data_IF_677766421972
#
_entry.id   IF_677766421972
#
_cell.length_a   1.000
_cell.length_b   1.000
_cell.length_c   1.000
_cell.angle_alpha   90.00
_cell.angle_beta   90.00
_cell.angle_gamma   90.00
#
_symmetry.space_group_name_H-M   'P 1'
#
loop_
_entity.id
_entity.type
_entity.pdbx_description
1 polymer ?
#
# COMPACT_ATOMS: atom_id res chain seq x y z
N UNK A 1 -2.47 -29.10 7.78
CA UNK A 1 -3.59 -29.95 6.59
C UNK A 1 -3.83 -30.65 6.99
N UNK A 2 -3.44 -31.84 7.53
CA UNK A 2 -3.90 -33.14 7.86
C UNK A 2 -4.81 -33.06 9.08
N UNK A 3 -4.53 -32.51 10.27
CA UNK A 3 -5.37 -31.54 10.81
C UNK A 3 -6.42 -31.27 10.17
N UNK A 4 -6.87 -30.31 9.20
CA UNK A 4 -8.05 -30.06 9.14
C UNK A 4 -8.69 -30.95 7.94
N UNK A 5 -7.69 -31.90 7.51
CA UNK A 5 -8.46 -33.15 6.40
C UNK A 5 -8.94 -34.38 7.56
N UNK A 6 -8.61 -34.43 8.87
CA UNK A 6 -9.69 -35.14 9.83
C UNK A 6 -10.15 -34.58 10.32
N UNK A 7 -10.62 -32.44 10.55
CA UNK A 7 -11.56 -32.11 11.18
C UNK A 7 -13.11 -32.48 9.81
N UNK A 8 -12.22 -31.98 9.08
CA UNK A 8 -13.63 -32.65 7.79
C UNK A 8 -14.40 -34.18 7.31
N UNK A 9 -13.37 -35.17 8.20
CA UNK A 9 -14.14 -36.26 8.17
C UNK A 9 -14.70 -36.56 9.60
N UNK A 10 -14.82 -35.42 10.46
CA UNK A 10 -15.60 -35.78 12.22
C UNK A 10 -14.45 -36.12 12.96
N UNK A 11 -13.15 -36.29 13.04
CA UNK A 11 -12.41 -36.68 13.53
C UNK A 11 -11.74 -35.91 14.25
N UNK A 12 -12.41 -35.18 15.12
CA UNK A 12 -11.94 -33.83 16.09
C UNK A 12 -10.89 -33.76 17.09
N UNK A 13 -10.98 -34.97 17.87
CA UNK A 13 -9.82 -35.58 18.85
C UNK A 13 -8.16 -35.62 18.20
N UNK A 14 -8.40 -36.33 16.85
CA UNK A 14 -7.31 -36.55 16.38
C UNK A 14 -6.57 -35.73 15.50
N UNK A 15 -7.41 -34.52 15.38
CA UNK A 15 -7.27 -33.19 14.75
C UNK A 15 -6.13 -32.40 15.40
N UNK A 16 -6.97 -32.25 16.84
CA UNK A 16 -6.73 -31.13 17.93
C UNK A 16 -5.27 -31.66 18.18
N UNK A 17 -5.03 -33.39 17.93
CA UNK A 17 -3.81 -34.07 18.73
C UNK A 17 -3.01 -33.47 17.94
N UNK A 18 -2.79 -33.69 16.59
CA UNK A 18 -2.07 -33.20 15.75
C UNK A 18 -1.56 -31.57 15.93
N UNK A 19 -2.63 -30.47 15.82
CA UNK A 19 -2.18 -29.34 16.34
C UNK A 19 -1.75 -29.14 17.55
N UNK A 20 -1.57 -30.22 18.62
CA UNK A 20 -0.81 -30.09 19.68
C UNK A 20 0.75 -30.61 19.56
N UNK A 21 0.75 -31.44 18.49
CA UNK A 21 2.43 -31.68 18.24
C UNK A 21 2.73 -31.14 17.68
N UNK A 22 1.63 -30.38 16.37
CA UNK A 22 2.83 -29.21 15.72
C UNK A 22 3.03 -27.89 16.40
N UNK A 23 2.36 -27.45 17.46
CA UNK A 23 2.44 -26.17 18.88
C UNK A 23 3.95 -26.45 19.40
N UNK A 24 4.55 -27.84 19.56
CA UNK A 24 5.90 -28.00 20.20
C UNK A 24 6.66 -28.10 19.23
N UNK A 25 6.68 -27.88 18.09
CA UNK A 25 7.32 -27.76 16.98
C UNK A 25 7.94 -25.78 17.17
N UNK A 26 9.51 -25.98 17.28
CA UNK A 26 10.44 -24.88 17.09
C UNK A 26 10.06 -23.39 15.95
N UNK A 27 9.27 -22.67 16.41
CA UNK A 27 8.53 -21.60 15.56
C UNK A 27 7.36 -21.64 14.86
N UNK A 28 6.62 -22.77 15.14
CA UNK A 28 5.53 -22.94 15.02
C UNK A 28 4.42 -23.35 15.96
N UNK A 29 4.58 -22.91 17.23
CA UNK A 29 3.60 -22.32 18.36
C UNK A 29 2.73 -21.72 18.55
N UNK A 30 2.56 -20.32 17.83
CA UNK A 30 1.68 -19.33 17.56
C UNK A 30 0.92 -20.18 16.27
N UNK A 31 1.48 -20.46 14.88
CA UNK A 31 0.40 -20.85 14.30
C UNK A 31 -0.50 -22.16 14.12
N UNK A 32 0.18 -22.93 15.19
CA UNK A 32 -0.72 -24.32 15.55
C UNK A 32 -1.87 -23.79 16.44
N UNK A 33 -1.39 -23.19 17.46
CA UNK A 33 -2.73 -22.82 18.26
C UNK A 33 -3.66 -21.94 17.67
N UNK A 34 -3.09 -20.78 16.63
CA UNK A 34 -3.88 -20.45 16.03
C UNK A 34 -5.06 -21.56 14.89
N UNK A 35 -4.70 -22.62 14.39
CA UNK A 35 -5.21 -23.11 14.08
C UNK A 35 -5.84 -24.32 14.80
N UNK A 36 -5.92 -25.15 15.96
CA UNK A 36 -6.14 -25.62 17.02
C UNK A 36 -7.30 -24.54 17.42
N UNK A 37 -7.31 -22.94 17.68
CA UNK A 37 -8.06 -22.48 18.12
C UNK A 37 -9.48 -22.31 16.68
N UNK A 38 -9.27 -22.31 15.77
CA UNK A 38 -10.09 -22.06 14.74
C UNK A 38 -10.65 -23.83 15.10
N UNK A 39 -9.72 -24.70 14.64
CA UNK A 39 -10.76 -26.21 15.03
C UNK A 39 -11.86 -26.31 16.05
N UNK A 40 -11.50 -25.35 17.28
CA UNK A 40 -12.71 -25.26 18.27
C UNK A 40 -13.98 -24.57 17.88
N UNK A 41 -13.69 -23.31 17.20
CA UNK A 41 -14.71 -22.33 16.96
C UNK A 41 -15.67 -23.71 15.92
N UNK A 42 -14.67 -24.28 14.93
CA UNK A 42 -15.38 -25.23 14.11
C UNK A 42 -16.70 -26.13 14.47
N UNK A 43 -16.24 -26.45 15.83
CA UNK A 43 -17.24 -27.27 16.36
C UNK A 43 -18.27 -26.69 17.68
N UNK A 44 -18.19 -25.14 17.48
CA UNK A 44 -19.12 -24.55 18.32
C UNK A 44 -18.58 -24.42 19.64
N UNK A 45 -17.01 -24.58 20.22
CA UNK A 45 -16.31 -24.37 20.98
C UNK A 45 -15.61 -23.24 21.50
N UNK A 46 -16.25 -22.14 21.77
CA UNK A 46 -15.56 -20.84 21.83
C UNK A 46 -15.20 -20.52 23.12
N UNK A 47 -15.19 -21.46 24.02
CA UNK A 47 -14.52 -21.24 25.62
C UNK A 47 -12.91 -21.69 25.18
N UNK A 48 -12.77 -22.77 24.86
CA UNK A 48 -11.76 -22.96 24.58
C UNK A 48 -10.56 -22.62 23.53
N UNK A 49 -11.72 -22.39 22.74
CA UNK A 49 -10.36 -20.93 21.50
C UNK A 49 -9.99 -19.79 22.22
N UNK A 50 -11.11 -19.19 23.14
CA UNK A 50 -10.75 -18.04 23.92
C UNK A 50 -9.58 -18.41 24.78
N UNK A 51 -9.22 -19.10 25.14
CA UNK A 51 -8.21 -20.07 26.55
C UNK A 51 -7.22 -19.34 25.39
N UNK A 52 -6.83 -19.94 24.47
CA UNK A 52 -5.59 -20.24 23.76
C UNK A 52 -5.28 -18.85 23.19
N UNK A 53 -6.44 -17.68 22.86
CA UNK A 53 -5.79 -16.54 22.90
C UNK A 53 -5.32 -15.58 23.76
N UNK A 54 -6.39 -15.67 24.88
CA UNK A 54 -5.60 -15.07 26.16
C UNK A 54 -4.55 -15.50 26.35
N UNK A 55 -4.07 -16.69 26.72
CA UNK A 55 -2.53 -17.22 26.71
C UNK A 55 -1.69 -16.60 26.07
N UNK A 56 -1.96 -16.88 24.67
CA UNK A 56 -0.84 -16.25 23.65
C UNK A 56 -0.98 -14.46 23.87
N UNK A 57 -1.73 -13.75 24.01
CA UNK A 57 -1.49 -12.18 24.27
C UNK A 57 -0.64 -12.07 25.78
N UNK A 58 -1.02 -12.69 26.94
CA UNK A 58 0.06 -12.67 27.82
C UNK A 58 1.15 -13.67 27.69
N UNK A 59 1.69 -14.61 26.67
CA UNK A 59 3.21 -14.48 26.28
C UNK A 59 4.08 -14.30 25.44
N UNK A 60 2.98 -13.01 24.79
CA UNK A 60 3.33 -11.74 23.70
C UNK A 60 4.20 -12.19 22.48
N UNK A 61 3.44 -13.58 21.92
CA UNK A 61 3.73 -14.36 20.73
C UNK A 61 3.05 -13.81 19.80
N UNK A 62 2.27 -12.23 19.36
CA UNK A 62 1.63 -11.75 18.91
C UNK A 62 0.70 -12.50 18.13
N UNK A 63 -0.45 -11.41 18.15
CA UNK A 63 -2.15 -12.38 17.18
C UNK A 63 -1.16 -11.52 15.78
N UNK A 64 -1.71 -12.09 15.15
CA UNK A 64 -2.26 -11.22 13.65
C UNK A 64 -3.46 -10.43 13.19
N UNK A 65 -3.08 -9.85 12.08
CA UNK A 65 -4.76 -8.77 12.02
C UNK A 65 -5.92 -9.75 12.13
N UNK A 66 -5.24 -10.75 10.98
CA UNK A 66 -6.88 -11.61 10.90
C UNK A 66 -6.74 -12.52 11.92
N UNK A 67 -6.01 -12.67 13.09
CA UNK A 67 -6.23 -13.47 14.49
C UNK A 67 -7.16 -12.74 15.31
N UNK A 68 -6.76 -11.05 15.77
CA UNK A 68 -7.64 -9.98 16.22
C UNK A 68 -9.23 -10.23 15.54
N UNK A 69 -8.90 -10.43 14.01
CA UNK A 69 -10.47 -10.18 13.65
C UNK A 69 -11.49 -11.63 14.22
N UNK A 70 -10.41 -12.62 14.26
CA UNK A 70 -11.27 -14.13 14.47
C UNK A 70 -11.81 -13.97 16.14
N UNK A 71 -10.46 -13.38 16.97
CA UNK A 71 -11.18 -13.58 18.69
C UNK A 71 -11.98 -12.39 18.82
N UNK A 72 -11.89 -10.68 18.32
CA UNK A 72 -13.45 -10.49 18.28
C UNK A 72 -14.55 -10.87 18.08
N UNK A 73 -14.80 -12.14 16.87
CA UNK A 73 -15.96 -12.70 16.59
C UNK A 73 -16.02 -13.90 17.86
N UNK A 74 -15.18 -14.74 18.12
CA UNK A 74 -14.99 -15.63 19.08
C UNK A 74 -15.51 -14.62 20.90
N UNK A 75 -15.36 -13.62 21.16
CA UNK A 75 -15.81 -12.64 22.26
C UNK A 75 -17.43 -12.37 21.99
N UNK A 76 -17.83 -12.40 20.70
CA UNK A 76 -19.14 -12.07 20.21
C UNK A 76 -19.99 -13.60 20.55
N UNK A 77 -19.70 -14.64 20.38
CA UNK A 77 -20.11 -15.53 20.46
C UNK A 77 -19.86 -15.87 21.89
N UNK A 78 -19.22 -15.46 22.60
CA UNK A 78 -19.44 -15.66 24.35
C UNK A 78 -20.12 -14.64 25.00
N UNK A 79 -20.88 -14.02 23.96
CA UNK A 79 -21.71 -12.37 24.66
C UNK A 79 -20.78 -11.63 24.77
N UNK A 80 -19.35 -11.94 24.92
CA UNK A 80 -18.72 -10.85 25.65
C UNK A 80 -18.09 -9.13 25.02
N UNK A 81 -19.14 -8.58 24.02
CA UNK A 81 -19.03 -7.35 23.07
C UNK A 81 -18.34 -6.20 23.68
N UNK A 82 -18.42 -6.18 24.87
CA UNK A 82 -17.48 -5.04 25.78
C UNK A 82 -16.21 -5.16 25.59
N UNK A 83 -15.83 -6.54 25.76
CA UNK A 83 -14.83 -7.15 25.47
C UNK A 83 -13.78 -6.79 24.31
N UNK A 84 -14.88 -7.70 23.21
CA UNK A 84 -14.19 -7.53 21.89
C UNK A 84 -14.26 -6.39 21.40
N UNK A 85 -14.61 -5.02 21.88
CA UNK A 85 -14.80 -3.50 21.45
C UNK A 85 -13.31 -3.17 22.11
N UNK A 86 -13.22 -3.44 22.89
CA UNK A 86 -12.15 -2.73 23.88
C UNK A 86 -10.42 -3.42 23.78
N UNK A 87 -10.41 -4.73 22.83
CA UNK A 87 -9.86 -5.71 22.59
C UNK A 87 -9.48 -5.06 21.47
N UNK A 88 -10.25 -4.31 20.32
CA UNK A 88 -9.57 -4.23 18.84
C UNK A 88 -9.26 -2.72 19.05
N UNK A 89 -9.52 -1.81 19.94
CA UNK A 89 -9.18 -0.66 19.53
C UNK A 89 -8.20 -0.23 20.62
N UNK A 90 -7.33 -1.36 21.80
CA UNK A 90 -6.21 -1.42 22.52
C UNK A 90 -5.50 -2.15 21.19
N UNK A 91 -5.56 -3.03 20.66
CA UNK A 91 -4.88 -3.67 19.77
C UNK A 91 -4.58 -3.04 18.35
N UNK A 92 -5.34 -2.22 17.87
CA UNK A 92 -5.62 -1.77 16.45
C UNK A 92 -4.75 -0.02 16.87
N UNK A 93 -5.37 0.20 18.00
CA UNK A 93 -5.45 1.97 17.96
C UNK A 93 -5.79 3.34 17.48
N UNK A 94 -5.48 3.95 17.56
CA UNK A 94 -5.99 5.07 16.45
C UNK A 94 -6.17 4.88 14.91
N UNK A 95 -4.85 4.19 14.75
CA UNK A 95 -4.79 3.86 13.08
C UNK A 95 -5.45 2.44 12.60
N UNK A 96 -6.65 1.76 13.19
CA UNK A 96 -7.36 0.76 13.36
C UNK A 96 -7.73 1.18 11.96
N UNK A 97 -7.46 0.33 10.75
CA UNK A 97 -8.25 0.04 9.00
C UNK A 97 -9.58 -0.18 8.93
N UNK A 98 -10.05 0.34 7.70
CA UNK A 98 -11.85 0.63 7.41
C UNK A 98 -12.65 -0.84 8.04
N UNK A 99 -11.86 -1.67 8.12
CA UNK A 99 -12.58 -2.94 8.17
C UNK A 99 -12.55 -3.12 9.87
N UNK A 100 -11.59 -3.17 10.81
CA UNK A 100 -11.58 -2.83 12.41
C UNK A 100 -12.69 -1.97 12.68
N UNK A 101 -12.51 -0.62 11.87
CA UNK A 101 -13.42 0.47 12.09
C UNK A 101 -14.70 -0.19 11.74
N UNK A 102 -15.24 -1.05 11.15
CA UNK A 102 -16.58 -1.21 10.71
C UNK A 102 -17.24 -2.77 11.36
N UNK A 103 -16.67 -3.17 11.61
CA UNK A 103 -16.49 -4.47 12.60
C UNK A 103 -16.87 -3.64 14.09
N UNK A 104 -16.01 -2.48 14.72
CA UNK A 104 -16.40 -2.19 16.26
C UNK A 104 -17.95 -1.24 16.13
N UNK A 105 -18.04 -0.47 15.06
CA UNK A 105 -19.21 0.32 14.41
C UNK A 105 -20.29 -0.95 14.81
N UNK A 106 -20.02 -1.67 13.47
CA UNK A 106 -21.61 -2.45 14.15
C UNK A 106 -21.64 -3.44 15.60
N UNK A 107 -20.31 -3.87 16.03
CA UNK A 107 -20.37 -3.75 17.90
C UNK A 107 -21.09 -3.22 18.61
N UNK A 108 -20.87 -2.04 18.42
CA UNK A 108 -21.29 -0.87 19.01
C UNK A 108 -23.13 -0.40 18.59
N UNK A 109 -23.46 -0.47 17.58
CA UNK A 109 -24.63 -0.64 17.27
C UNK A 109 -25.64 -1.99 17.58
N UNK A 110 -24.85 -3.04 18.21
CA UNK A 110 -25.69 -4.05 18.82
C UNK A 110 -26.21 -5.13 18.12
N UNK A 111 -25.35 -5.18 16.35
CA UNK A 111 -25.76 -5.81 15.53
C UNK A 111 -25.06 -7.32 15.71
N UNK A 112 -25.87 -8.74 15.88
CA UNK A 112 -25.28 -9.72 15.92
C UNK A 112 -24.49 -10.17 14.97
N UNK A 113 -23.06 -11.10 15.32
CA UNK A 113 -22.02 -11.19 14.13
C UNK A 113 -22.04 -12.56 14.49
N UNK A 114 -22.31 -13.47 13.51
CA UNK A 114 -22.05 -14.83 13.85
C UNK A 114 -20.27 -14.96 13.45
N UNK A 115 -19.75 -16.44 13.90
CA UNK A 115 -18.38 -16.73 13.28
C UNK A 115 -18.57 -17.47 12.25
N UNK A 116 -17.99 -16.73 11.39
CA UNK A 116 -17.80 -16.96 9.46
C UNK A 116 -16.19 -16.92 9.22
N UNK A 117 -15.86 -17.10 10.18
CA UNK A 117 -13.85 -17.02 9.69
C UNK A 117 -13.55 -18.41 9.06
N UNK A 118 -14.23 -19.68 9.80
CA UNK A 118 -14.46 -21.24 9.32
C UNK A 118 -15.14 -22.21 9.32
N UNK A 119 -16.13 -22.44 8.22
CA UNK A 119 -17.02 -23.58 8.33
C UNK A 119 -16.81 -24.80 7.98
N UNK A 120 -16.01 -25.38 7.28
CA UNK A 120 -15.42 -26.84 7.25
C UNK A 120 -13.72 -26.68 7.00
N UNK A 121 -13.76 -28.39 6.96
CA UNK A 121 -11.98 -28.81 7.45
C UNK A 121 -11.40 -27.95 5.96
N UNK A 122 -12.36 -27.91 4.75
CA UNK A 122 -11.49 -27.30 3.20
C UNK A 122 -11.05 -25.65 3.87
N UNK A 123 -12.46 -25.17 4.60
CA UNK A 123 -11.92 -23.67 4.85
C UNK A 123 -10.77 -23.65 6.04
N UNK A 124 -10.74 -24.31 7.18
CA UNK A 124 -9.46 -24.51 7.56
C UNK A 124 -8.22 -24.85 7.05
N UNK A 125 -8.37 -25.65 6.25
CA UNK A 125 -7.11 -26.25 4.87
C UNK A 125 -6.78 -24.54 4.37
N UNK A 126 -7.63 -24.24 4.08
CA UNK A 126 -7.37 -22.71 3.40
C UNK A 126 -6.60 -21.84 4.17
N UNK A 127 -7.08 -21.75 5.85
CA UNK A 127 -6.47 -20.43 6.28
C UNK A 127 -5.13 -21.19 6.85
N UNK A 128 -4.59 -22.20 6.41
CA UNK A 128 -3.36 -23.00 6.79
C UNK A 128 -2.21 -22.07 5.56
N UNK A 129 -2.88 -22.02 4.71
CA UNK A 129 -2.45 -21.98 3.32
C UNK A 129 -2.13 -20.67 3.31
N UNK A 130 -3.10 -19.50 3.57
CA UNK A 130 -3.03 -18.37 3.78
C UNK A 130 -2.16 -17.72 5.42
N UNK A 131 -2.31 -18.69 6.14
CA UNK A 131 -0.91 -18.22 7.11
C UNK A 131 0.53 -18.60 6.14
N UNK A 132 0.70 -19.42 5.87
CA UNK A 132 2.12 -19.74 5.11
C UNK A 132 2.05 -18.90 4.40
N UNK A 133 1.46 -18.28 3.65
CA UNK A 133 1.44 -17.31 2.45
C UNK A 133 2.34 -16.07 3.31
N UNK A 134 1.03 -15.81 4.36
CA UNK A 134 1.73 -14.51 5.29
C UNK A 134 2.82 -14.69 6.01
N UNK A 135 3.31 -16.06 6.06
CA UNK A 135 5.01 -15.79 6.63
C UNK A 135 5.47 -16.41 5.81
N UNK A 136 5.54 -16.28 4.42
CA UNK A 136 6.77 -16.15 3.34
C UNK A 136 6.78 -14.82 2.66
N UNK A 137 6.01 -13.87 2.69
CA UNK A 137 6.01 -12.62 2.56
C UNK A 137 7.27 -11.95 3.43
N UNK A 138 7.40 -12.79 3.98
CA UNK A 138 8.79 -11.52 4.28
C UNK A 138 9.85 -12.05 4.30
N UNK A 139 9.73 -13.32 3.76
CA UNK A 139 11.37 -13.89 3.14
C UNK A 139 11.75 -13.60 1.74
N UNK A 140 12.96 -14.40 1.45
CA UNK A 140 13.15 -14.26 -0.41
C UNK A 140 12.83 -14.87 -1.29
N UNK A 141 11.58 -15.46 -0.87
CA UNK A 141 11.29 -16.53 -2.20
C UNK A 141 9.64 -16.36 -2.34
N UNK A 142 9.73 -15.78 -3.16
CA UNK A 142 8.42 -15.22 -3.99
C UNK A 142 7.58 -16.32 -4.92
N UNK A 143 8.12 -17.09 -5.17
CA UNK A 143 7.75 -18.32 -6.11
C UNK A 143 6.56 -19.23 -5.68
N UNK A 144 6.68 -19.52 -4.19
CA UNK A 144 5.23 -20.07 -3.41
C UNK A 144 4.09 -19.34 -3.48
N UNK A 145 4.24 -17.88 -3.01
CA UNK A 145 3.35 -16.90 -2.38
C UNK A 145 2.25 -17.06 -3.21
N UNK A 146 2.17 -17.03 -4.64
CA UNK A 146 1.56 -17.01 -5.41
C UNK A 146 0.22 -17.97 -5.32
N UNK A 147 1.12 -18.95 -5.52
CA UNK A 147 0.57 -21.03 -5.31
C UNK A 147 -0.18 -21.02 -4.11
N UNK A 148 0.34 -20.72 -2.59
CA UNK A 148 -0.45 -20.94 -1.82
C UNK A 148 -1.84 -19.60 -1.34
N UNK A 149 -1.64 -18.38 -1.95
CA UNK A 149 -2.91 -17.41 -2.05
C UNK A 149 -4.03 -17.91 -2.72
N UNK A 150 -3.42 -18.64 -3.71
CA UNK A 150 -4.25 -19.13 -4.53
C UNK A 150 -5.44 -20.69 -4.46
N UNK A 151 -4.25 -21.43 -4.23
CA UNK A 151 -4.90 -22.14 -3.16
C UNK A 151 -5.92 -21.89 -1.74
N UNK A 152 -5.71 -21.23 -1.18
CA UNK A 152 -6.31 -20.16 -0.33
C UNK A 152 -7.41 -19.98 -0.50
N UNK A 153 -7.67 -19.35 -1.97
CA UNK A 153 -8.90 -18.74 -2.27
C UNK A 153 -9.76 -19.59 -2.82
N UNK A 154 -9.16 -21.02 -3.27
CA UNK A 154 -10.01 -22.10 -3.93
C UNK A 154 -10.66 -23.00 -2.64
N UNK A 155 -10.09 -23.22 -1.81
CA UNK A 155 -10.31 -23.47 -0.71
C UNK A 155 -10.93 -23.25 0.41
N UNK A 156 -10.94 -21.68 0.68
CA UNK A 156 -11.60 -20.87 1.54
C UNK A 156 -11.89 -19.92 0.41
N UNK A 157 -13.24 -19.78 -0.14
CA UNK A 157 -13.76 -18.80 -1.11
C UNK A 157 -14.04 -17.63 0.03
N UNK A 158 -14.37 -17.59 0.99
CA UNK A 158 -15.23 -16.21 2.51
C UNK A 158 -14.06 -15.54 2.32
N UNK A 159 -12.44 -16.24 2.43
CA UNK A 159 -11.50 -15.57 2.99
C UNK A 159 -10.75 -14.15 1.66
N UNK A 160 -11.83 -13.03 2.26
CA UNK A 160 -11.27 -12.17 1.18
C UNK A 160 -9.75 -11.77 1.41
N UNK A 161 -9.32 -11.82 2.41
CA UNK A 161 -8.10 -11.87 2.61
C UNK A 161 -6.68 -12.20 1.44
N UNK A 162 -7.53 -13.38 1.46
CA UNK A 162 -6.25 -14.66 0.69
C UNK A 162 -6.70 -13.90 -1.15
N UNK A 163 -7.76 -13.67 -0.92
CA UNK A 163 -7.82 -13.02 -2.46
C UNK A 163 -7.43 -11.45 -2.94
N UNK A 164 -7.26 -11.02 -1.88
CA UNK A 164 -6.28 -9.71 -1.80
C UNK A 164 -5.12 -9.51 -2.19
N UNK A 165 -4.47 -10.36 -1.40
CA UNK A 165 -3.18 -10.98 -1.63
C UNK A 165 -2.44 -11.30 -2.79
N UNK A 166 -3.64 -12.04 -3.10
CA UNK A 166 -3.16 -12.88 -4.82
C UNK A 166 -3.82 -11.86 -5.55
N UNK A 167 -4.54 -10.78 -5.65
CA UNK A 167 -4.74 -10.00 -6.42
C UNK A 167 -3.34 -8.96 -6.35
N UNK A 168 -2.83 -8.75 -5.48
CA UNK A 168 -1.36 -7.83 -5.16
C UNK A 168 -0.47 -8.53 -5.98
N UNK A 169 0.21 -10.18 -5.77
CA UNK A 169 0.89 -10.45 -6.11
C UNK A 169 0.62 -10.73 -7.97
N UNK A 170 -0.60 -10.64 -8.53
CA UNK A 170 -0.69 -11.00 -10.19
C UNK A 170 -0.19 -9.58 -10.45
N UNK A 171 -0.75 -8.43 -9.57
CA UNK A 171 -0.35 -7.04 -9.96
C UNK A 171 1.06 -7.26 -10.34
N UNK A 172 2.12 -7.10 -8.77
CA UNK A 172 3.63 -7.66 -9.15
C UNK A 172 3.98 -8.20 -9.89
N UNK A 173 3.37 -9.00 -10.48
CA UNK A 173 4.41 -10.52 -11.63
C UNK A 173 3.97 -9.32 -12.63
N UNK A 174 2.81 -8.26 -12.87
CA UNK A 174 2.34 -7.86 -14.41
C UNK A 174 0.91 -8.57 -14.51
N UNK A 175 0.38 -9.31 -14.24
CA UNK A 175 -0.69 -9.98 -14.75
C UNK A 175 -1.99 -9.25 -13.94
N UNK A 176 -1.87 -8.50 -14.61
CA UNK A 176 -3.11 -6.89 -14.33
C UNK A 176 -3.92 -7.85 -14.74
N UNK A 177 -4.55 -8.79 -16.03
CA UNK A 177 -6.03 -9.22 -16.17
C UNK A 177 -6.49 -9.76 -15.03
N UNK A 178 -5.64 -11.25 -14.40
CA UNK A 178 -6.08 -11.68 -13.17
C UNK A 178 -6.38 -11.13 -12.26
N UNK A 179 -5.56 -9.89 -11.84
CA UNK A 179 -5.38 -9.19 -10.87
C UNK A 179 -7.14 -8.55 -10.73
N UNK A 180 -7.10 -7.91 -11.73
CA UNK A 180 -8.79 -7.17 -11.84
C UNK A 180 -9.69 -8.02 -11.48
N UNK A 181 -9.23 -9.56 -11.96
CA UNK A 181 -11.01 -10.56 -11.68
C UNK A 181 -11.18 -11.07 -10.23
N UNK A 182 -9.59 -10.94 -9.42
CA UNK A 182 -9.25 -11.10 -8.47
C UNK A 182 -10.11 -10.05 -7.18
N UNK A 183 -9.87 -9.14 -7.29
CA UNK A 183 -10.30 -7.82 -6.80
C UNK A 183 -12.13 -8.02 -7.15
N UNK A 184 -11.56 -8.12 -8.47
CA UNK A 184 -13.72 -7.76 -8.62
C UNK A 184 -14.55 -8.94 -8.10
N UNK A 185 -13.84 -10.18 -7.72
CA UNK A 185 -14.30 -11.23 -6.93
C UNK A 185 -14.83 -11.15 -5.38
N UNK A 186 -14.10 -9.42 -4.91
CA UNK A 186 -14.60 -9.31 -3.43
C UNK A 186 -16.04 -8.85 -3.47
N UNK A 187 -17.14 -9.46 -2.48
CA UNK A 187 -18.19 -9.02 -2.31
C UNK A 187 -18.35 -7.06 -2.24
N UNK A 188 -19.22 -6.66 -2.49
CA UNK A 188 -19.84 -5.59 -1.97
C UNK A 188 -20.12 -4.98 -0.66
N UNK A 189 -20.67 -6.07 -0.15
CA UNK A 189 -21.10 -6.19 1.33
C UNK A 189 -20.08 -6.16 2.51
N UNK A 190 -18.64 -6.42 1.35
CA UNK A 190 -17.74 -6.48 2.46
C UNK A 190 -16.38 -5.51 2.67
N UNK A 191 -16.57 -4.97 4.54
CA UNK A 191 -15.57 -3.97 4.13
C UNK A 191 -14.34 -3.60 3.85
N UNK A 192 -13.77 -4.72 2.81
CA UNK A 192 -12.62 -4.66 2.46
C UNK A 192 -13.18 -4.20 0.73
N UNK A 193 -13.93 -4.19 0.34
CA UNK A 193 -14.77 -3.71 -0.95
C UNK A 193 -14.12 -2.45 -1.73
N UNK A 194 -13.68 -1.54 -0.60
CA UNK A 194 -13.32 -0.09 -1.44
C UNK A 194 -11.78 -0.65 -1.17
N UNK A 195 -11.24 -1.18 -0.28
CA UNK A 195 -9.65 -1.32 -0.36
C UNK A 195 -9.40 -2.35 -2.26
N UNK A 196 -10.19 -3.40 -2.46
CA UNK A 196 -10.21 -4.05 -3.66
C UNK A 196 -10.55 -3.13 -4.96
N UNK A 197 -11.93 -2.47 -4.76
CA UNK A 197 -12.17 -1.57 -5.65
C UNK A 197 -10.99 -0.22 -6.11
N UNK A 198 -10.47 0.26 -5.21
CA UNK A 198 -8.46 0.79 -5.38
C UNK A 198 -8.28 -0.22 -5.62
N UNK A 199 -7.93 -1.20 -5.71
CA UNK A 199 -6.82 -2.21 -6.04
C UNK A 199 -6.76 -2.24 -7.65
N UNK A 200 -8.14 -2.81 -7.92
CA UNK A 200 -9.08 -2.74 -9.42
C UNK A 200 -8.47 -1.74 -9.92
N UNK A 201 -8.73 -0.35 -9.83
CA UNK A 201 -8.72 0.66 -10.34
C UNK A 201 -7.38 0.91 -10.73
N UNK A 202 -6.24 0.65 -9.93
CA UNK A 202 -4.77 0.47 -10.30
C UNK A 202 -4.21 -0.34 -10.80
N UNK A 203 -5.02 -1.55 -10.85
CA UNK A 203 -4.48 -2.72 -12.10
C UNK A 203 -5.11 -2.52 -13.16
N UNK A 204 -6.54 -1.56 -13.67
CA UNK A 204 -6.95 -1.47 -14.77
C UNK A 204 -6.06 -0.14 -15.30
N UNK A 205 -5.06 0.53 -15.07
CA UNK A 205 -5.03 1.59 -15.14
C UNK A 205 -3.23 1.30 -15.81
N UNK A 206 -2.68 0.48 -14.77
CA UNK A 206 -1.21 -0.07 -15.37
C UNK A 206 -1.48 -1.62 -16.56
N UNK A 207 -2.78 -1.55 -16.85
CA UNK A 207 -3.19 -2.70 -17.95
C UNK A 207 -3.33 -1.59 -18.87
N UNK A 208 -3.58 -0.19 -19.34
CA UNK A 208 -3.97 0.58 -20.24
C UNK A 208 -5.05 0.77 -20.47
N UNK A 209 -6.15 0.03 -19.57
CA UNK A 209 -7.61 0.22 -19.57
C UNK A 209 -7.54 1.66 -18.72
N UNK A 210 -6.92 3.01 -18.87
CA UNK A 210 -7.09 3.82 -17.84
C UNK A 210 -8.98 4.40 -17.64
N UNK A 211 -9.45 4.94 -19.05
CA UNK A 211 -10.55 5.32 -19.05
C UNK A 211 -11.95 4.58 -17.96
N UNK A 212 -11.36 2.92 -18.00
CA UNK A 212 -12.57 2.21 -16.92
C UNK A 212 -12.09 2.55 -15.52
N UNK A 213 -10.92 2.86 -14.92
CA UNK A 213 -9.67 2.84 -14.01
C UNK A 213 -10.74 4.31 -13.74
N UNK A 214 -10.85 5.24 -13.90
CA UNK A 214 -11.56 6.31 -14.07
C UNK A 214 -12.63 6.33 -13.51
N UNK A 215 -13.20 5.28 -14.23
CA UNK A 215 -15.18 4.98 -14.46
C UNK A 215 -15.05 4.46 -12.83
N UNK A 216 -14.45 3.31 -12.57
CA UNK A 216 -14.50 2.83 -11.08
C UNK A 216 -14.06 3.87 -10.02
N UNK A 217 -13.22 4.81 -10.34
CA UNK A 217 -13.08 5.75 -9.27
C UNK A 217 -14.04 6.63 -8.74
N UNK A 218 -14.96 6.80 -9.87
CA UNK A 218 -15.68 7.65 -9.77
C UNK A 218 -17.15 7.34 -9.29
N UNK A 219 -17.43 6.14 -9.53
CA UNK A 219 -18.53 5.25 -8.61
C UNK A 219 -18.32 5.15 -7.27
N UNK A 220 -16.77 4.66 -7.25
CA UNK A 220 -16.54 4.81 -5.69
C UNK A 220 -16.89 6.11 -4.90
N UNK A 221 -16.49 7.02 -5.76
CA UNK A 221 -16.63 8.84 -5.06
C UNK A 221 -18.04 8.62 -4.73
N UNK A 222 -19.06 8.26 -5.76
CA UNK A 222 -20.48 8.37 -5.80
C UNK A 222 -21.08 7.56 -4.66
N UNK A 223 -20.56 6.31 -4.61
CA UNK A 223 -21.37 5.50 -3.20
C UNK A 223 -20.35 5.31 -1.78
N UNK A 224 -18.85 6.61 -1.61
CA UNK A 224 -18.70 6.44 -0.90
C UNK A 224 -18.12 7.84 -0.75
N UNK A 225 -18.51 8.80 -1.14
CA UNK A 225 -17.85 10.76 -0.99
C UNK A 225 -17.09 11.20 -0.01
N UNK A 226 -17.50 10.39 1.82
CA UNK A 226 -16.96 10.67 2.79
C UNK A 226 -14.91 9.71 3.11
N UNK A 227 -14.96 9.18 2.24
CA UNK A 227 -13.85 8.71 2.25
C UNK A 227 -12.74 9.46 1.23
N UNK A 228 -11.76 9.94 1.84
CA UNK A 228 -10.84 10.56 1.67
C UNK A 228 -9.53 10.18 0.47
N UNK A 229 -9.45 9.14 1.05
CA UNK A 229 -8.53 8.38 -0.24
C UNK A 229 -9.08 7.77 -1.54
N UNK A 230 -10.01 7.97 -1.56
CA UNK A 230 -10.87 7.29 -2.93
C UNK A 230 -10.24 8.83 -4.12
N UNK A 231 -10.78 10.10 -2.85
CA UNK A 231 -10.13 11.23 -3.89
C UNK A 231 -8.77 11.57 -4.19
N UNK A 232 -8.30 10.82 -3.16
CA UNK A 232 -6.36 11.15 -3.49
C UNK A 232 -6.60 10.23 -4.68
N UNK A 233 -6.58 9.00 -4.68
CA UNK A 233 -6.15 7.83 -5.95
C UNK A 233 -6.54 8.53 -7.23
N UNK A 234 -8.20 9.05 -7.16
CA UNK A 234 -9.00 9.30 -8.12
C UNK A 234 -8.06 10.78 -8.72
N UNK A 235 -7.56 11.78 -7.90
CA UNK A 235 -6.93 12.67 -8.11
C UNK A 235 -5.01 12.32 -8.87
N UNK A 236 -4.47 11.50 -8.06
CA UNK A 236 -3.26 10.74 -8.75
C UNK A 236 -3.16 10.25 -10.21
N UNK A 237 -4.69 9.58 -10.37
CA UNK A 237 -4.63 8.97 -11.99
C UNK A 237 -5.11 10.37 -12.91
N UNK A 238 -6.20 10.90 -12.18
CA UNK A 238 -6.37 12.42 -13.67
C UNK A 238 -4.76 12.95 -13.94
N UNK A 239 -4.19 13.03 -12.45
CA UNK A 239 -2.81 14.00 -12.68
C UNK A 239 -1.63 13.21 -14.05
N UNK A 240 -1.63 11.55 -13.50
CA UNK A 240 -0.99 10.62 -14.36
C UNK A 240 -1.23 11.04 -15.88
N UNK A 241 -2.98 11.37 -16.11
CA UNK A 241 -3.39 11.17 -17.40
C UNK A 241 -3.40 12.39 -17.71
N UNK A 242 -2.59 13.31 -17.35
CA UNK A 242 -2.44 15.00 -17.69
C UNK A 242 -3.89 16.35 -17.07
N UNK A 243 -4.72 15.26 -16.71
CA UNK A 243 -6.42 15.79 -17.03
C UNK A 243 -6.17 16.47 -15.37
N UNK A 244 -5.20 17.46 -15.33
CA UNK A 244 -4.92 18.54 -14.32
C UNK A 244 -5.84 18.97 -13.73
N UNK A 245 -6.95 19.60 -14.05
CA UNK A 245 -7.91 20.68 -13.94
C UNK A 245 -8.90 19.35 -12.99
N UNK A 246 -8.84 18.25 -13.63
CA UNK A 246 -9.89 17.14 -12.71
C UNK A 246 -8.88 16.95 -11.41
N UNK A 247 -7.90 16.41 -11.60
CA UNK A 247 -7.28 16.32 -10.37
C UNK A 247 -7.17 17.17 -9.20
N UNK A 248 -6.88 18.88 -9.61
CA UNK A 248 -6.66 19.77 -8.75
C UNK A 248 -8.09 19.64 -7.36
N UNK A 249 -8.93 19.68 -8.79
CA UNK A 249 -10.67 19.52 -8.32
C UNK A 249 -10.77 18.07 -7.21
N UNK A 250 -9.78 17.01 -7.26
CA UNK A 250 -10.47 15.85 -6.31
C UNK A 250 -9.55 16.07 -5.20
N UNK A 251 -8.22 16.41 -5.37
CA UNK A 251 -7.26 16.90 -4.52
C UNK A 251 -7.92 17.88 -3.25
N UNK A 252 -8.93 18.52 -3.59
CA UNK A 252 -8.99 19.94 -3.24
C UNK A 252 -10.06 19.17 -2.03
N UNK A 253 -10.88 18.61 -3.13
CA UNK A 253 -12.23 17.61 -1.86
C UNK A 253 -11.31 16.93 -0.99
N UNK A 254 -10.05 15.85 -0.81
CA UNK A 254 -9.51 14.94 -0.46
C UNK A 254 -8.98 16.15 1.06
N UNK A 255 -8.22 17.19 0.67
CA UNK A 255 -7.93 18.07 1.49
C UNK A 255 -8.47 18.57 2.60
N UNK A 256 -10.06 19.63 1.93
CA UNK A 256 -10.93 19.50 2.65
C UNK A 256 -11.39 18.91 3.75
N UNK A 257 -11.21 17.46 3.80
CA UNK A 257 -11.30 16.23 4.57
C UNK A 257 -10.33 16.06 5.68
N UNK A 258 -9.55 16.56 5.61
CA UNK A 258 -7.65 17.11 6.76
C UNK A 258 -8.41 17.55 7.96
N UNK A 259 -8.81 17.44 8.64
CA UNK A 259 -9.16 18.24 10.27
C UNK A 259 -7.47 18.98 10.55
N UNK A 260 -6.98 18.43 10.41
CA UNK A 260 -5.27 18.53 10.97
C UNK A 260 -4.48 17.95 9.92
N UNK A 261 -3.61 19.02 9.54
CA UNK A 261 -2.61 18.01 8.56
C UNK A 261 -1.60 18.09 9.66
N UNK A 262 -0.95 16.65 9.10
CA UNK A 262 0.17 15.81 9.81
C UNK A 262 1.23 15.80 8.78
N UNK A 263 2.60 14.69 9.03
CA UNK A 263 3.77 15.30 8.51
C UNK A 263 3.03 14.03 7.30
N UNK A 264 2.48 12.83 7.62
CA UNK A 264 2.07 12.17 6.46
C UNK A 264 1.44 12.44 5.44
N UNK A 265 0.34 13.73 5.62
CA UNK A 265 -0.42 14.24 4.60
C UNK A 265 0.69 14.86 3.30
N UNK A 266 1.94 15.30 3.38
CA UNK A 266 2.73 16.09 2.51
C UNK A 266 3.04 15.55 1.03
N UNK A 267 1.96 14.30 0.85
CA UNK A 267 2.24 14.27 -0.42
C UNK A 267 0.97 14.50 -1.20
N UNK A 268 -0.23 14.73 -0.50
CA UNK A 268 -1.51 15.10 -1.33
C UNK A 268 -1.13 16.59 -1.58
N UNK A 269 -0.83 17.71 -1.15
CA UNK A 269 -0.01 18.80 -0.95
C UNK A 269 0.95 19.22 -2.61
N UNK A 270 1.93 17.95 -1.95
CA UNK A 270 2.95 17.79 -3.35
C UNK A 270 2.31 17.69 -4.47
N UNK A 271 1.28 16.50 -4.74
CA UNK A 271 0.85 16.09 -5.57
C UNK A 271 -0.47 17.41 -6.45
N UNK A 272 -0.83 18.21 -5.89
CA UNK A 272 -1.87 19.04 -6.11
C UNK A 272 -0.76 20.44 -6.71
N UNK A 273 0.05 20.29 -5.53
CA UNK A 273 1.09 21.34 -6.32
C UNK A 273 1.98 21.29 -7.42
N UNK A 274 2.37 19.79 -7.61
CA UNK A 274 2.72 19.46 -9.30
C UNK A 274 1.52 19.64 -10.23
N UNK A 275 0.28 19.27 -10.12
CA UNK A 275 -1.10 19.15 -11.14
C UNK A 275 -0.80 20.79 -10.96
N UNK A 276 -1.10 21.91 -10.22
CA UNK A 276 -0.83 23.27 -10.32
C UNK A 276 0.12 23.88 -11.33
N UNK A 277 1.29 23.58 -11.14
CA UNK A 277 2.53 23.75 -11.90
C UNK A 277 2.60 23.35 -13.26
N UNK A 278 1.95 22.28 -13.84
CA UNK A 278 1.53 21.93 -15.25
C UNK A 278 0.42 22.78 -15.71
N UNK A 279 -0.53 23.51 -14.88
CA UNK A 279 -1.28 24.15 -15.63
C UNK A 279 -1.18 25.78 -15.31
N UNK A 280 0.62 25.98 -14.94
CA UNK A 280 0.86 27.13 -15.31
C UNK A 280 0.54 27.86 -14.20
N UNK A 281 -0.40 27.39 -13.17
CA UNK A 281 -0.74 27.76 -11.85
C UNK A 281 0.65 28.14 -10.24
N UNK A 282 1.44 28.90 -11.45
CA UNK A 282 3.15 28.27 -10.22
C UNK A 282 2.77 28.94 -8.95
N UNK A 283 1.80 30.05 -9.16
CA UNK A 283 2.05 30.56 -7.11
C UNK A 283 1.20 29.84 -6.44
N UNK A 284 0.48 28.85 -7.06
CA UNK A 284 -0.40 27.71 -6.24
C UNK A 284 0.56 26.46 -5.88
N UNK A 285 1.14 26.64 -7.19
CA UNK A 285 2.02 25.22 -6.54
C UNK A 285 2.88 25.42 -5.72
N UNK A 286 3.61 26.44 -5.46
CA UNK A 286 4.80 26.96 -4.75
C UNK A 286 4.54 26.59 -3.44
N UNK A 287 3.04 27.12 -3.19
CA UNK A 287 2.53 27.51 -1.98
C UNK A 287 2.15 25.83 -1.38
N UNK A 288 1.87 24.88 -2.02
CA UNK A 288 1.61 23.57 -1.82
C UNK A 288 2.75 22.73 -1.59
N UNK A 289 3.77 23.14 -2.52
CA UNK A 289 5.27 22.50 -2.46
C UNK A 289 5.92 22.86 -0.56
N UNK A 290 5.60 24.40 -0.67
CA UNK A 290 6.63 25.01 0.81
C UNK A 290 5.73 24.57 1.77
N UNK A 291 4.06 24.33 1.65
CA UNK A 291 3.29 23.45 3.02
C UNK A 291 3.67 21.80 2.82
N UNK A 292 4.05 21.36 1.65
CA UNK A 292 4.57 20.03 1.61
C UNK A 292 5.60 20.03 2.55
N UNK A 293 6.45 20.84 2.49
CA UNK A 293 8.00 20.34 3.31
C UNK A 293 7.74 20.99 4.57
N UNK A 294 7.05 22.01 4.80
CA UNK A 294 6.67 22.17 6.39
C UNK A 294 6.15 21.27 7.13
N UNK A 295 5.52 20.28 6.52
CA UNK A 295 4.82 18.79 7.14
C UNK A 295 5.94 17.99 7.34
N UNK A 296 6.96 17.93 6.24
CA UNK A 296 7.91 17.14 5.86
C UNK A 296 9.47 17.59 4.97
N UNK A 297 10.26 18.26 5.75
CA UNK A 297 11.41 19.01 5.32
C UNK A 297 12.30 18.20 4.82
N UNK A 298 12.40 16.72 4.52
CA UNK A 298 13.24 16.51 4.31
C UNK A 298 12.98 15.25 2.80
N UNK A 299 11.87 15.57 2.53
CA UNK A 299 11.05 14.79 1.28
C UNK A 299 11.86 15.13 0.36
N UNK A 300 12.45 13.81 -0.17
CA UNK A 300 13.49 14.49 -2.06
C UNK A 300 12.80 14.42 -2.63
N UNK A 301 11.16 13.99 -2.96
CA UNK A 301 10.39 14.47 -4.04
C UNK A 301 10.63 15.29 -3.97
N UNK A 302 9.93 16.25 -3.26
CA UNK A 302 9.52 18.12 -2.96
C UNK A 302 10.54 18.48 -3.35
N UNK A 303 11.66 18.20 -2.57
CA UNK A 303 12.89 19.05 -2.57
C UNK A 303 13.60 18.84 -3.90
N UNK A 304 13.30 18.05 -4.78
CA UNK A 304 13.72 17.84 -5.98
C UNK A 304 13.15 18.86 -7.27
N UNK A 305 11.39 18.40 -6.98
CA UNK A 305 10.78 18.97 -7.98
C UNK A 305 10.49 20.89 -7.71
N UNK A 306 10.42 20.85 -6.43
CA UNK A 306 10.23 22.46 -6.52
C UNK A 306 11.97 22.91 -6.67
N UNK A 307 12.90 22.29 -6.48
CA UNK A 307 13.92 22.91 -6.83
C UNK A 307 14.40 23.17 -7.91
N UNK A 308 14.16 21.62 -8.76
CA UNK A 308 14.21 21.66 -10.54
C UNK A 308 13.31 22.83 -11.45
N UNK A 309 11.80 22.78 -10.95
CA UNK A 309 11.14 24.15 -10.86
C UNK A 309 11.41 25.30 -10.76
N UNK A 310 12.15 26.19 -10.09
CA UNK A 310 13.25 26.84 -9.42
C UNK A 310 13.79 27.06 -10.36
N UNK A 311 14.81 26.38 -11.23
CA UNK A 311 15.87 26.01 -11.94
C UNK A 311 15.13 26.80 -13.46
N UNK A 312 14.55 25.96 -13.95
CA UNK A 312 14.25 25.80 -15.20
C UNK A 312 12.85 27.63 -14.88
N UNK A 313 12.71 28.14 -14.58
CA UNK A 313 12.23 28.94 -13.97
C UNK A 313 13.39 30.46 -14.16
N UNK A 314 14.05 30.60 -13.14
CA UNK A 314 15.31 30.80 -12.96
C UNK A 314 15.31 31.81 -11.92
N UNK A 315 14.83 31.51 -11.12
CA UNK A 315 14.25 31.62 -10.06
C UNK A 315 14.99 30.86 -8.16
N UNK A 316 15.45 31.94 -8.01
CA UNK A 316 16.30 31.43 -6.15
C UNK A 316 17.10 30.30 -6.47
N UNK A 317 17.92 30.48 -7.63
CA UNK A 317 18.92 29.52 -8.38
C UNK A 317 19.53 28.93 -6.92
N UNK A 318 20.35 29.19 -5.86
CA UNK A 318 20.86 28.49 -5.03
C UNK A 318 20.25 28.33 -3.53
N UNK A 319 19.17 28.39 -3.45
CA UNK A 319 18.18 27.73 -2.25
C UNK A 319 17.60 26.65 -3.42
N UNK A 320 17.72 26.32 -4.74
CA UNK A 320 17.27 25.17 -5.61
C UNK A 320 18.20 24.42 -5.36
N UNK A 321 19.38 24.41 -5.75
CA UNK A 321 20.77 23.82 -5.44
C UNK A 321 20.62 22.84 -4.10
N UNK A 322 20.32 24.00 -3.53
CA UNK A 322 20.52 23.10 -2.00
C UNK A 322 19.81 21.91 -1.72
N UNK A 323 18.47 22.78 -2.21
CA UNK A 323 16.99 21.83 -1.90
C UNK A 323 17.83 20.79 -2.79
N UNK A 324 18.23 20.03 -4.20
CA UNK A 324 18.15 19.18 -4.93
C UNK A 324 19.46 18.40 -4.50
N UNK A 325 20.41 19.05 -3.74
CA UNK A 325 22.09 18.19 -2.63
C UNK A 325 21.26 17.72 -1.84
N UNK A 326 20.61 18.20 -0.93
CA UNK A 326 19.80 17.51 0.09
C UNK A 326 18.91 16.16 -0.47
N UNK A 327 18.62 16.44 -1.56
CA UNK A 327 17.63 15.61 -2.14
C UNK A 327 18.69 14.30 -3.07
N UNK A 328 19.16 14.75 -3.48
CA UNK A 328 20.69 13.81 -3.76
C UNK A 328 21.36 13.23 -2.33
N UNK A 329 21.76 13.36 -1.59
CA UNK A 329 21.88 12.85 0.05
C UNK A 329 21.13 12.11 0.29
N UNK A 330 19.91 12.17 -0.02
CA UNK A 330 19.12 11.47 0.24
C UNK A 330 18.68 9.88 -0.43
N UNK A 331 18.95 10.48 -1.66
CA UNK A 331 18.69 9.37 -2.81
C UNK A 331 20.09 9.27 -3.87
N UNK A 332 21.38 8.93 -3.54
CA UNK A 332 22.40 8.88 -4.49
C UNK A 332 22.62 8.12 -5.69
N UNK A 333 21.84 7.27 -5.84
CA UNK A 333 21.53 6.51 -6.64
C UNK A 333 20.59 6.87 -7.72
N UNK A 334 19.88 8.06 -7.77
CA UNK A 334 18.83 8.61 -8.39
C UNK A 334 19.22 9.26 -9.34
N UNK A 335 19.54 8.40 -10.54
CA UNK A 335 19.66 9.72 -12.01
C UNK A 335 18.87 10.60 -12.17
N UNK A 336 17.82 10.68 -12.09
CA UNK A 336 16.86 11.75 -12.35
C UNK A 336 17.05 12.86 -11.25
N UNK A 337 17.59 12.90 -10.22
CA UNK A 337 17.85 13.56 -9.45
C UNK A 337 18.97 14.33 -9.37
N UNK A 338 20.57 12.95 -9.94
CA UNK A 338 21.88 13.71 -9.75
C UNK A 338 21.46 14.78 -11.09
N UNK A 339 20.42 14.14 -11.97
CA UNK A 339 20.12 15.48 -13.28
C UNK A 339 19.84 16.66 -12.99
N UNK A 340 18.85 16.58 -12.39
CA UNK A 340 18.65 17.77 -11.55
C UNK A 340 19.53 18.63 -10.91
N UNK A 341 20.30 17.89 -10.45
CA UNK A 341 21.92 18.59 -9.52
C UNK A 341 22.28 19.00 -10.32
N UNK A 342 22.71 18.63 -11.87
CA UNK A 342 23.93 18.68 -12.71
C UNK A 342 23.01 19.71 -13.67
N UNK A 343 21.68 19.93 -13.85
CA UNK A 343 20.93 21.02 -14.36
C UNK A 343 21.33 22.22 -13.54
N UNK A 344 20.75 22.56 -12.50
CA UNK A 344 21.17 23.28 -11.37
C UNK A 344 22.24 23.96 -11.31
N UNK A 345 23.53 23.25 -11.12
CA UNK A 345 24.99 23.88 -11.58
C UNK A 345 25.57 24.13 -12.88
N UNK A 346 24.44 23.69 -14.17
CA UNK A 346 25.34 24.50 -15.45
C UNK A 346 24.44 25.38 -15.77
N UNK A 347 23.16 25.93 -15.03
CA UNK A 347 21.86 27.17 -14.71
C UNK A 347 22.89 28.22 -13.72
N UNK A 348 23.57 27.79 -12.99
CA UNK A 348 24.58 28.84 -11.91
C UNK A 348 25.91 28.92 -12.41
N UNK A 349 26.48 28.42 -13.81
CA UNK A 349 27.51 28.50 -14.26
C UNK A 349 28.52 27.85 -13.95
N UNK A 350 28.54 26.72 -12.78
CA UNK A 350 29.50 25.65 -11.95
C UNK A 350 29.49 24.70 -13.47
N UNK A 351 29.80 24.87 -14.81
CA UNK A 351 30.04 23.81 -15.44
C UNK A 351 30.95 22.65 -15.07
N UNK A 352 32.28 22.64 -14.63
CA UNK A 352 33.06 21.44 -13.80
C UNK A 352 31.91 20.57 -13.62
N UNK A 353 31.67 21.37 -12.49
CA UNK A 353 30.74 19.93 -11.51
C UNK A 353 29.65 19.65 -12.30
N UNK A 354 28.68 20.45 -12.95
CA UNK A 354 27.43 19.95 -13.89
C UNK A 354 27.92 18.79 -15.16
N UNK A 355 29.54 18.70 -15.70
CA UNK A 355 29.97 17.70 -16.54
C UNK A 355 30.08 16.72 -15.91
N UNK A 356 30.41 16.73 -14.27
CA UNK A 356 30.70 15.16 -13.45
C UNK A 356 29.34 14.86 -13.07
N UNK A 357 28.54 15.53 -12.66
CA UNK A 357 26.89 15.44 -12.33
C UNK A 357 25.91 14.76 -13.43
N UNK A 358 26.02 15.36 -14.60
CA UNK A 358 25.41 15.13 -16.05
C UNK A 358 25.96 13.58 -16.26
N UNK A 359 27.19 13.36 -16.72
CA UNK A 359 28.26 11.99 -16.82
C UNK A 359 27.14 10.98 -15.95
N UNK A 360 27.40 11.20 -14.59
CA UNK A 360 27.13 9.97 -13.55
C UNK A 360 25.48 9.66 -13.65
N UNK A 361 24.12 10.79 -14.23
CA UNK A 361 23.30 10.99 -14.41
C UNK A 361 22.80 10.31 -15.99
N UNK A 362 23.83 9.85 -17.10
CA UNK A 362 23.34 9.39 -18.08
C UNK A 362 24.13 8.13 -18.08
N UNK A 363 25.21 7.45 -16.85
CA UNK A 363 25.56 6.15 -17.23
C UNK A 363 23.77 5.64 -16.00
N UNK A 364 23.78 6.32 -14.93
CA UNK A 364 22.32 5.42 -14.18
C UNK A 364 20.80 5.45 -15.20
N UNK A 365 21.04 6.82 -15.87
CA UNK A 365 19.84 6.96 -17.16
C UNK A 365 20.18 6.58 -18.46
N UNK A 366 20.71 5.87 -18.80
CA UNK A 366 21.81 5.83 -20.40
C UNK A 366 20.62 6.05 -21.50
N UNK A 367 19.12 5.62 -21.10
CA UNK A 367 18.51 5.73 -22.56
C UNK A 367 17.40 6.82 -21.98
N UNK A 368 17.65 7.95 -21.51
CA UNK A 368 16.48 8.87 -21.06
C UNK A 368 16.96 9.84 -21.99
N UNK A 369 16.13 10.26 -22.92
CA UNK A 369 16.18 11.23 -23.73
C UNK A 369 16.70 12.81 -23.25
N UNK A 370 15.58 13.16 -21.86
CA UNK A 370 16.01 13.91 -21.24
C UNK A 370 17.02 14.30 -20.70
N UNK A 371 17.82 13.49 -20.08
CA UNK A 371 19.11 13.49 -19.40
C UNK A 371 19.87 13.22 -20.33
N UNK A 372 20.48 12.77 -21.93
CA UNK A 372 21.34 12.96 -22.69
C UNK A 372 20.97 13.92 -23.07
N UNK A 373 20.12 14.96 -23.53
CA UNK A 373 19.68 16.25 -23.75
C UNK A 373 20.57 17.67 -23.13
N UNK A 374 20.46 17.28 -21.70
CA UNK A 374 20.90 17.80 -20.66
C UNK A 374 22.47 17.93 -20.67
N UNK A 375 23.30 16.76 -21.05
CA UNK A 375 24.31 16.34 -21.12
C UNK A 375 25.06 17.42 -22.28
N UNK A 376 23.99 16.62 -23.34
CA UNK A 376 24.49 17.05 -24.90
C UNK A 376 25.08 19.09 -24.38
N UNK A 377 23.93 19.63 -23.89
CA UNK A 377 24.04 20.92 -23.56
C UNK A 377 25.17 21.58 -22.62
N UNK A 378 25.46 20.71 -21.43
CA UNK A 378 26.69 21.03 -20.79
C UNK A 378 27.79 20.88 -21.33
N UNK A 379 28.11 19.67 -22.22
CA UNK A 379 29.17 19.59 -23.23
C UNK A 379 29.31 20.47 -24.18
N UNK A 380 28.35 21.15 -25.06
CA UNK A 380 28.62 22.07 -25.40
C UNK A 380 28.75 23.64 -25.38
N UNK A 381 28.27 23.77 -24.03
CA UNK A 381 28.77 25.12 -23.15
C UNK A 381 30.62 25.19 -22.72
N UNK A 382 31.02 23.71 -22.22
CA UNK A 382 32.32 23.90 -21.97
C UNK A 382 33.12 23.54 -23.30
N UNK A 383 32.59 22.87 -24.29
CA UNK A 383 33.54 23.68 -25.72
C UNK A 383 33.96 21.79 -25.98
N UNK A 384 32.98 20.99 -25.69
CA UNK A 384 33.17 19.53 -25.74
C UNK A 384 32.16 19.17 -27.22
N UNK A 385 32.05 19.73 -28.02
CA UNK A 385 31.43 19.88 -29.20
C UNK A 385 31.22 18.70 -29.86
N UNK A 386 31.92 17.65 -30.21
CA UNK A 386 31.70 16.50 -30.33
C UNK A 386 30.85 15.22 -29.68
N UNK A 387 31.15 15.63 -28.51
CA UNK A 387 30.32 14.77 -27.44
C UNK A 387 29.15 15.29 -27.31
N UNK A 388 28.92 16.51 -27.33
CA UNK A 388 27.27 16.86 -27.37
C UNK A 388 26.61 16.38 -28.79
N UNK A 389 27.18 16.50 -29.34
CA UNK A 389 26.35 16.20 -31.03
C UNK A 389 26.24 14.43 -30.67
N UNK A 390 26.48 13.71 -30.02
CA UNK A 390 26.98 12.24 -29.70
C UNK A 390 25.46 11.98 -28.70
N UNK A 391 25.38 12.73 -27.79
CA UNK A 391 24.10 12.85 -26.62
C UNK A 391 22.86 13.32 -27.28
N UNK A 392 23.13 14.31 -28.47
CA UNK A 392 21.61 14.92 -28.81
C UNK A 392 21.16 13.46 -30.15
#
# INVERSE_FOLDING_TARGET
LKGWALMGLGRVGDALELFDIASEKKGMRSFALYQKALAFCLVGDFESAEVIFSETDKTGTGITFRGSLVRAKILMQLERKSDAIDFLQEFHGEDAGQEVRALIAQLQAGAAIDFDMVRSGSEGAGEVLFGLAIALQNGEGHDGLLLYTRLASYLAPSNVHALLLSAQLLEELGNYGLAIAAYDAVPRSHPAFVSAELGRAQALSQFGKTEMSIEVLMQLVESFPALRRIHETLGDLLRQEGQYERAVRSYDIAIDMINQSRPKHWYIYYARGSAHDRLDNWELGLRDFEFALSLSPNQFQVLNYLGYSLVERGERLEEALSMIERAVAAQPKAGYIIDSLGWAQFRLGYYSDAVVNMERAVELMATDPVVNNHLGDVYWAVGRKTEARFQW
#
